data_IF_802182455626
#
_entry.id   IF_802182455626
#
_cell.length_a   1.000
_cell.length_b   1.000
_cell.length_c   1.000
_cell.angle_alpha   90.00
_cell.angle_beta   90.00
_cell.angle_gamma   90.00
#
_symmetry.space_group_name_H-M   'P 1'
#
loop_
_entity.id
_entity.type
_entity.pdbx_description
1 polymer ?
#
# COMPACT_ATOMS: atom_id res chain seq x y z
N UNK A 1 73.18 -2.55 -61.12
CA UNK A 1 72.39 -2.44 -60.30
C UNK A 1 70.54 -2.24 -60.57
N UNK A 2 69.61 -2.37 -60.64
CA UNK A 2 68.56 -1.98 -61.07
C UNK A 2 67.54 -1.49 -60.19
N UNK A 3 67.42 -0.12 -59.92
CA UNK A 3 66.48 0.49 -58.57
C UNK A 3 64.93 0.09 -58.94
N UNK A 4 64.28 -0.45 -58.24
CA UNK A 4 63.10 -1.01 -58.08
C UNK A 4 62.72 0.59 -57.76
N UNK A 5 61.66 0.99 -58.69
CA UNK A 5 60.50 2.08 -58.80
C UNK A 5 59.03 1.46 -58.80
N UNK A 6 58.48 0.45 -57.48
CA UNK A 6 57.48 0.21 -57.18
C UNK A 6 56.06 0.84 -57.36
N UNK A 7 54.96 0.87 -58.25
CA UNK A 7 54.09 0.92 -58.85
C UNK A 7 52.99 1.77 -57.70
N UNK A 8 53.04 2.57 -57.26
CA UNK A 8 52.20 3.03 -56.07
C UNK A 8 51.07 3.70 -56.57
N UNK A 9 50.12 3.26 -57.25
CA UNK A 9 48.78 3.38 -57.66
C UNK A 9 47.66 2.69 -57.80
N UNK A 10 47.41 1.59 -57.25
CA UNK A 10 46.72 0.69 -57.13
C UNK A 10 45.79 0.12 -55.70
N UNK A 11 46.41 0.58 -54.90
CA UNK A 11 45.71 -0.01 -53.47
C UNK A 11 44.95 1.04 -52.46
N UNK A 12 44.92 2.19 -53.16
CA UNK A 12 43.93 3.55 -52.73
C UNK A 12 42.18 3.61 -52.73
N UNK A 13 41.70 3.41 -53.67
CA UNK A 13 40.27 2.85 -54.04
C UNK A 13 39.91 2.15 -53.43
N UNK A 14 40.05 0.62 -52.94
CA UNK A 14 39.56 -0.01 -52.36
C UNK A 14 38.69 0.16 -51.14
N UNK A 15 38.83 0.80 -50.26
CA UNK A 15 38.77 1.29 -48.55
C UNK A 15 38.07 2.68 -48.72
N UNK A 16 37.41 2.98 -49.58
CA UNK A 16 36.62 4.18 -49.01
C UNK A 16 35.12 4.27 -48.53
N UNK A 17 34.47 2.90 -48.86
CA UNK A 17 33.29 2.78 -49.34
C UNK A 17 32.38 1.89 -48.68
N UNK A 18 32.72 1.76 -47.17
CA UNK A 18 32.49 0.88 -46.05
C UNK A 18 31.61 2.08 -44.32
N UNK A 19 32.35 3.09 -44.72
CA UNK A 19 31.82 3.73 -43.42
C UNK A 19 30.25 4.64 -43.40
N UNK A 20 29.66 4.63 -44.31
CA UNK A 20 28.25 4.81 -44.47
C UNK A 20 27.74 4.03 -43.60
N UNK A 21 26.47 4.31 -42.73
CA UNK A 21 25.67 3.91 -42.35
C UNK A 21 25.52 3.05 -40.59
N UNK A 22 26.96 3.36 -39.69
CA UNK A 22 26.18 3.35 -38.77
C UNK A 22 25.83 4.81 -37.79
N UNK A 23 24.89 5.75 -38.63
CA UNK A 23 24.22 6.53 -37.72
C UNK A 23 23.38 5.76 -37.16
N UNK A 24 23.75 5.74 -35.86
CA UNK A 24 22.31 4.69 -34.73
C UNK A 24 21.17 5.81 -34.84
N UNK A 25 20.20 4.86 -35.93
CA UNK A 25 18.89 4.91 -35.63
C UNK A 25 18.52 5.10 -34.33
N UNK A 26 18.95 5.62 -33.29
CA UNK A 26 18.20 6.16 -31.92
C UNK A 26 17.14 6.06 -32.02
N UNK A 27 16.36 4.75 -32.08
CA UNK A 27 14.87 5.01 -32.77
C UNK A 27 14.28 5.84 -31.55
N UNK A 28 13.90 7.26 -32.10
CA UNK A 28 13.16 7.69 -31.27
C UNK A 28 12.05 7.65 -30.23
N UNK A 29 11.03 6.69 -31.05
CA UNK A 29 9.84 5.89 -30.66
C UNK A 29 10.64 4.88 -30.09
N UNK A 30 11.61 3.73 -29.80
CA UNK A 30 12.10 2.63 -28.87
C UNK A 30 12.34 3.76 -27.33
N UNK A 31 13.30 4.94 -27.61
CA UNK A 31 13.42 5.25 -26.50
C UNK A 31 12.36 5.96 -25.64
N UNK A 32 11.11 6.72 -26.62
CA UNK A 32 10.22 6.81 -25.64
C UNK A 32 9.52 5.85 -24.94
N UNK A 33 9.11 4.77 -25.59
CA UNK A 33 8.51 3.53 -25.77
C UNK A 33 9.18 2.77 -24.32
N UNK A 34 10.52 2.56 -23.92
CA UNK A 34 11.30 2.41 -22.83
C UNK A 34 10.84 3.21 -21.48
N UNK A 35 11.08 4.71 -22.19
CA UNK A 35 10.73 5.44 -20.75
C UNK A 35 9.47 5.65 -20.48
N UNK A 36 8.27 5.44 -21.43
CA UNK A 36 7.27 5.30 -20.53
C UNK A 36 6.62 3.75 -20.22
N UNK A 37 7.29 2.65 -20.77
CA UNK A 37 7.32 1.42 -20.00
C UNK A 37 7.73 1.61 -18.16
N UNK A 38 9.45 2.41 -18.22
CA UNK A 38 9.72 2.48 -17.43
C UNK A 38 8.49 2.91 -16.16
N UNK A 39 8.54 4.36 -16.81
CA UNK A 39 7.23 5.06 -15.82
C UNK A 39 6.31 4.20 -15.58
N UNK A 40 5.92 3.32 -16.16
CA UNK A 40 4.40 2.71 -15.93
C UNK A 40 4.97 1.43 -15.01
N UNK A 41 5.97 0.67 -14.85
CA UNK A 41 6.55 -0.06 -13.84
C UNK A 41 6.81 0.52 -12.75
N UNK A 42 7.56 1.75 -12.72
CA UNK A 42 7.54 2.64 -11.33
C UNK A 42 5.95 2.91 -10.82
N UNK A 43 4.92 3.28 -11.80
CA UNK A 43 3.95 3.71 -11.01
C UNK A 43 2.76 2.11 -10.39
N UNK A 44 3.17 1.36 -11.24
CA UNK A 44 2.76 -0.22 -10.84
C UNK A 44 3.29 -0.52 -9.62
N UNK A 45 4.55 -0.09 -9.35
CA UNK A 45 5.27 -0.79 -7.65
C UNK A 45 4.47 0.14 -6.63
N UNK A 46 4.67 1.53 -7.22
CA UNK A 46 3.89 2.43 -6.36
C UNK A 46 2.43 2.13 -5.97
N UNK A 47 1.76 2.04 -6.99
CA UNK A 47 0.11 1.36 -6.73
C UNK A 47 0.43 0.06 -5.54
N UNK A 48 1.26 -0.99 -6.07
CA UNK A 48 1.05 -2.23 -5.20
C UNK A 48 1.52 -1.77 -4.30
N UNK A 49 2.66 -0.90 -3.56
CA UNK A 49 2.59 -0.62 -2.56
C UNK A 49 1.64 -0.11 -1.25
N UNK A 50 1.60 0.96 -2.03
CA UNK A 50 0.13 2.00 -1.59
C UNK A 50 -1.44 1.05 -1.36
N UNK A 51 -1.15 -0.08 -2.18
CA UNK A 51 -2.63 -0.67 -2.07
C UNK A 51 -2.32 -1.54 -0.19
N UNK A 52 -1.38 -2.14 -0.58
CA UNK A 52 -0.65 -3.30 0.66
C UNK A 52 -0.54 -2.20 1.88
N UNK A 53 -0.20 -0.89 1.68
CA UNK A 53 -0.15 -0.24 2.86
C UNK A 53 -1.58 0.10 3.16
N UNK A 54 -2.85 0.55 2.54
CA UNK A 54 -4.20 0.71 2.45
C UNK A 54 -4.33 -0.41 3.30
N UNK A 55 -4.46 -1.71 2.89
CA UNK A 55 -5.11 -3.04 3.54
C UNK A 55 -4.10 -3.36 4.72
N UNK A 56 -3.17 -2.71 4.84
CA UNK A 56 -2.53 -3.29 6.28
C UNK A 56 -3.47 -2.01 7.40
N UNK A 57 -3.04 -0.58 7.16
CA UNK A 57 -3.71 0.52 7.66
C UNK A 57 -5.50 0.01 8.12
N UNK A 58 -6.31 -0.64 6.93
CA UNK A 58 -7.57 -1.27 7.32
C UNK A 58 -7.90 -2.10 8.32
N UNK A 59 -6.82 -3.12 8.27
CA UNK A 59 -6.80 -4.60 8.79
C UNK A 59 -6.72 -3.88 10.79
N UNK A 60 -5.66 -2.69 10.51
CA UNK A 60 -5.32 -2.43 12.08
C UNK A 60 -6.71 -1.66 12.82
N UNK A 61 -7.38 -0.91 11.57
CA UNK A 61 -8.39 -0.04 12.08
C UNK A 61 -9.46 -1.02 12.52
N UNK A 62 -9.72 -1.92 11.64
CA UNK A 62 -10.67 -3.16 12.33
C UNK A 62 -10.12 -3.43 13.32
N UNK A 63 -9.51 -3.81 14.14
CA UNK A 63 -8.33 -4.64 15.42
C UNK A 63 -8.85 -3.45 15.88
N UNK A 64 -8.48 -2.35 15.84
CA UNK A 64 -8.94 -1.01 17.03
C UNK A 64 -10.41 -0.97 17.37
N UNK A 65 -11.51 -1.14 16.12
CA UNK A 65 -12.67 -1.24 16.43
C UNK A 65 -13.72 -1.94 17.14
N UNK A 66 -12.97 -3.54 17.18
CA UNK A 66 -13.48 -4.92 17.58
C UNK A 66 -12.45 -4.44 19.03
N UNK A 67 -11.43 -4.29 19.39
CA UNK A 67 -10.83 -3.91 21.09
C UNK A 67 -11.27 -3.19 21.57
N UNK A 68 -11.94 -1.59 20.86
CA UNK A 68 -12.90 -0.43 21.41
C UNK A 68 -14.09 -0.75 22.09
N UNK A 69 -14.44 -1.44 20.76
CA UNK A 69 -16.48 -2.25 21.35
C UNK A 69 -16.28 -3.49 22.62
N UNK A 70 -15.21 -4.43 22.56
CA UNK A 70 -14.95 -4.95 23.44
C UNK A 70 -14.81 -4.76 24.55
N UNK A 71 -13.80 -3.59 24.93
CA UNK A 71 -13.90 -2.99 26.07
C UNK A 71 -14.88 -2.54 26.72
N UNK A 72 -15.50 -1.31 25.94
CA UNK A 72 -17.32 -0.81 25.90
C UNK A 72 -17.95 -2.14 26.72
N UNK A 73 -17.89 -3.41 26.13
CA UNK A 73 -18.50 -4.68 26.56
C UNK A 73 -18.68 -4.97 27.95
N UNK A 74 -17.20 -4.78 28.18
CA UNK A 74 -16.39 -5.48 29.09
C UNK A 74 -16.65 -4.73 30.27
N UNK A 75 -16.30 -3.36 30.25
CA UNK A 75 -16.66 -2.32 31.38
C UNK A 75 -18.40 -2.52 31.54
N UNK A 76 -19.31 -2.50 30.97
CA UNK A 76 -20.33 -2.56 30.69
C UNK A 76 -21.01 -3.65 31.69
N UNK A 77 -20.66 -5.50 31.55
CA UNK A 77 -20.16 -6.14 32.13
C UNK A 77 -19.50 -5.86 33.42
N UNK A 78 -18.42 -5.42 34.03
CA UNK A 78 -17.85 -5.18 35.31
C UNK A 78 -18.95 -4.33 35.83
N UNK A 79 -19.61 -3.19 35.39
CA UNK A 79 -20.11 -2.62 35.78
C UNK A 79 -21.35 -3.37 36.40
N UNK A 80 -22.07 -4.41 35.55
CA UNK A 80 -23.00 -5.08 36.11
C UNK A 80 -22.83 -5.54 37.48
N UNK A 81 -21.66 -6.59 37.31
CA UNK A 81 -20.40 -7.31 38.62
C UNK A 81 -20.64 -6.43 39.82
N UNK A 82 -19.98 -5.05 39.72
CA UNK A 82 -20.11 -3.99 40.82
C UNK A 82 -21.30 -3.74 41.46
N UNK A 83 -22.34 -3.41 40.76
CA UNK A 83 -23.29 -2.03 41.05
C UNK A 83 -24.69 -3.55 41.12
N UNK A 84 -24.91 -4.41 40.68
CA UNK A 84 -25.25 -6.17 40.78
C UNK A 84 -25.57 -6.71 41.84
N UNK A 85 -26.36 -7.34 42.13
CA UNK A 85 -26.87 -8.63 42.83
C UNK A 85 -27.04 -10.03 41.96
N UNK A 86 -26.20 -10.75 41.98
CA UNK A 86 -26.02 -11.98 40.88
C UNK A 86 -27.21 -12.97 40.82
N UNK A 87 -28.18 -12.78 40.25
CA UNK A 87 -29.44 -14.18 40.60
C UNK A 87 -28.67 -15.41 40.31
N UNK A 88 -29.20 -16.50 40.76
CA UNK A 88 -29.24 -17.97 40.34
C UNK A 88 -29.40 -18.43 38.73
N UNK A 89 -29.81 -17.55 37.80
CA UNK A 89 -29.63 -17.98 36.78
C UNK A 89 -28.03 -17.29 36.01
N UNK A 90 -27.29 -16.76 37.16
CA UNK A 90 -25.99 -16.14 36.35
C UNK A 90 -26.10 -14.80 36.19
N UNK A 91 -27.07 -14.00 35.99
CA UNK A 91 -27.71 -12.64 35.63
C UNK A 91 -27.24 -11.62 36.76
N UNK A 92 -27.37 -10.58 36.70
CA UNK A 92 -26.85 -9.48 37.58
C UNK A 92 -28.26 -8.68 37.36
N UNK A 93 -28.56 -8.56 39.15
CA UNK A 93 -30.03 -7.44 39.28
C UNK A 93 -29.63 -6.41 39.34
N UNK A 94 -29.53 -5.22 38.46
CA UNK A 94 -29.53 -3.70 38.72
C UNK A 94 -30.19 -2.34 38.73
N UNK A 95 -30.94 -1.77 40.02
CA UNK A 95 -31.83 -0.93 39.69
C UNK A 95 -31.59 -0.33 38.00
N UNK A 96 -33.47 -0.52 38.19
CA UNK A 96 -33.34 0.47 36.07
C UNK A 96 -32.75 1.66 36.03
N UNK A 97 -33.04 2.41 36.86
CA UNK A 97 -32.10 4.08 36.33
C UNK A 97 -30.71 3.71 36.11
N UNK A 98 -29.98 2.74 36.93
CA UNK A 98 -28.82 2.47 36.59
C UNK A 98 -28.33 1.61 35.89
N UNK A 99 -29.35 0.88 35.23
CA UNK A 99 -29.31 -0.19 34.02
C UNK A 99 -28.96 0.52 33.09
N UNK A 100 -30.11 2.03 32.96
CA UNK A 100 -30.57 2.42 31.22
C UNK A 100 -29.06 3.10 31.40
N UNK A 101 -28.87 4.01 32.68
CA UNK A 101 -27.80 5.12 32.51
C UNK A 101 -26.22 3.98 31.96
N UNK A 102 -25.63 2.87 32.45
CA UNK A 102 -24.66 1.78 31.74
C UNK A 102 -24.91 1.86 30.68
N UNK A 103 -26.27 0.98 30.51
CA UNK A 103 -26.57 1.49 28.73
C UNK A 103 -26.42 2.36 27.80
N UNK A 104 -27.08 3.52 28.22
CA UNK A 104 -26.41 4.79 27.95
C UNK A 104 -24.84 4.91 27.88
N UNK A 105 -24.16 4.49 28.99
CA UNK A 105 -22.43 4.94 28.50
C UNK A 105 -22.33 3.84 27.45
N UNK A 106 -22.34 2.63 27.58
CA UNK A 106 -21.84 1.67 26.57
C UNK A 106 -22.10 2.29 25.64
N UNK A 107 -23.25 2.23 24.48
CA UNK A 107 -23.83 3.05 23.54
C UNK A 107 -22.93 4.43 23.35
N UNK A 108 -23.12 5.65 24.12
CA UNK A 108 -22.46 6.34 23.64
C UNK A 108 -20.45 5.84 23.72
N UNK A 109 -19.72 5.34 23.98
CA UNK A 109 -18.26 4.24 23.99
C UNK A 109 -18.80 3.47 22.80
N UNK A 110 -19.21 2.61 22.03
CA UNK A 110 -19.49 2.09 21.04
C UNK A 110 -19.50 3.40 19.69
N UNK A 111 -20.34 4.36 19.83
CA UNK A 111 -20.34 5.41 19.02
C UNK A 111 -19.01 5.89 19.10
N UNK A 112 -18.43 6.10 20.01
CA UNK A 112 -16.91 7.12 19.70
C UNK A 112 -15.92 6.08 19.29
N UNK A 113 -16.18 4.61 19.39
CA UNK A 113 -15.17 4.03 18.75
C UNK A 113 -15.50 3.92 17.53
N UNK A 114 -16.89 3.63 16.83
CA UNK A 114 -17.18 3.55 15.11
C UNK A 114 -16.43 5.35 15.05
N UNK A 115 -16.28 6.36 15.03
CA UNK A 115 -16.35 7.27 14.72
C UNK A 115 -14.61 7.95 14.94
N UNK A 116 -13.88 6.98 15.57
CA UNK A 116 -12.56 6.80 15.46
C UNK A 116 -12.13 5.70 14.85
N UNK A 117 -12.66 4.85 14.54
CA UNK A 117 -11.80 3.52 13.53
C UNK A 117 -12.96 3.27 12.32
N UNK A 118 -13.94 3.54 12.21
CA UNK A 118 -14.94 2.94 10.71
C UNK A 118 -14.60 3.93 9.57
N UNK A 119 -13.42 5.02 9.61
CA UNK A 119 -13.36 5.87 8.31
C UNK A 119 -12.11 5.19 7.52
#
# INVERSE_FOLDING_TARGET
>A
MRQRTRSLLVVAVGFALLSLSEAGCEDKRVTNLEQRVKQLEDRTRQLGAERTKSTNDDDVRRLKLENCVADANADFQRNLENNGTKARNGSYNVPVPLLEQMQRQKQSKIEECKILYSK
#
